data_IF_038972832625
#
_entry.id   IF_038972832625
#
_cell.length_a   1.000
_cell.length_b   1.000
_cell.length_c   1.000
_cell.angle_alpha   90.00
_cell.angle_beta   90.00
_cell.angle_gamma   90.00
#
_symmetry.space_group_name_H-M   'P 1'
#
loop_
_entity.id
_entity.type
_entity.pdbx_description
1 polymer ?
#
# COMPACT_ATOMS: atom_id res chain seq x y z
N UNK A 1 12.36 17.81 -1.47
CA UNK A 1 11.16 19.16 -1.84
C UNK A 1 11.06 20.27 -0.69
N UNK A 2 11.64 20.88 -0.93
CA UNK A 2 11.53 22.49 0.16
C UNK A 2 11.64 23.38 -0.68
N UNK A 3 10.15 24.32 -0.45
CA UNK A 3 9.91 24.97 0.78
C UNK A 3 8.72 24.80 0.53
N UNK A 4 8.50 24.04 1.77
CA UNK A 4 7.01 23.55 2.31
C UNK A 4 6.33 24.85 3.20
N UNK A 5 7.47 25.42 3.60
CA UNK A 5 7.20 26.76 3.87
C UNK A 5 6.66 28.10 3.30
N UNK A 6 7.10 27.88 2.03
CA UNK A 6 6.75 29.14 0.70
C UNK A 6 5.27 29.34 0.67
N UNK A 7 4.13 28.26 1.52
CA UNK A 7 2.92 28.76 0.90
C UNK A 7 1.85 28.51 1.82
N UNK A 8 0.86 29.13 2.40
CA UNK A 8 -0.07 28.31 2.80
C UNK A 8 -0.96 27.19 2.10
N UNK A 9 -0.91 26.89 0.88
CA UNK A 9 -1.75 26.17 0.35
C UNK A 9 -1.55 24.62 0.21
N UNK A 10 -2.17 24.19 1.27
CA UNK A 10 -1.91 22.91 1.56
C UNK A 10 -2.71 21.65 0.42
N UNK A 11 -3.16 22.23 -0.56
CA UNK A 11 -3.22 21.36 -1.98
C UNK A 11 -2.24 20.40 -2.27
N UNK A 12 -0.99 20.66 -2.07
CA UNK A 12 0.37 19.83 -2.27
C UNK A 12 0.01 18.38 -1.49
N UNK A 13 -0.72 18.20 -0.45
CA UNK A 13 -0.35 17.36 0.82
C UNK A 13 -1.72 16.33 0.30
N UNK A 14 -2.68 16.54 -0.96
CA UNK A 14 -3.50 15.44 -1.14
C UNK A 14 -4.95 15.38 -2.40
N UNK A 15 -5.04 15.09 -2.51
CA UNK A 15 -6.39 15.44 -3.58
C UNK A 15 -7.24 14.06 -3.90
N UNK A 16 -8.65 14.26 -3.88
CA UNK A 16 -9.57 12.97 -4.02
C UNK A 16 -9.68 13.02 -5.44
N UNK A 17 -9.78 12.06 -6.73
CA UNK A 17 -10.50 12.38 -8.04
C UNK A 17 -11.84 11.52 -7.81
N UNK A 18 -12.73 12.14 -7.54
CA UNK A 18 -14.22 11.78 -7.14
C UNK A 18 -14.72 10.96 -8.67
N UNK A 19 -14.28 11.40 -9.89
CA UNK A 19 -14.98 10.67 -11.02
C UNK A 19 -14.11 9.56 -11.34
N UNK A 20 -12.82 9.17 -10.00
CA UNK A 20 -12.34 7.99 -10.09
C UNK A 20 -13.41 6.24 -10.32
N UNK A 21 -13.58 5.98 -11.32
CA UNK A 21 -14.84 4.43 -10.93
C UNK A 21 -13.64 3.33 -10.29
N UNK A 22 -12.97 3.57 -9.77
CA UNK A 22 -12.32 2.48 -8.48
C UNK A 22 -12.54 2.77 -7.37
N UNK A 23 -13.01 4.09 -6.89
CA UNK A 23 -13.52 4.14 -5.69
C UNK A 23 -15.02 3.68 -5.53
N UNK A 24 -14.83 3.11 -3.57
CA UNK A 24 -13.52 3.47 -2.76
C UNK A 24 -12.49 1.92 -3.23
N UNK A 25 -11.62 2.77 -3.34
CA UNK A 25 -10.58 1.52 -4.45
C UNK A 25 -9.80 1.00 -2.85
N UNK A 26 -10.08 0.91 -1.28
CA UNK A 26 -9.82 0.39 -0.42
C UNK A 26 -11.09 -0.02 0.86
N UNK A 27 -11.03 -0.42 1.08
CA UNK A 27 -12.27 -0.81 2.20
C UNK A 27 -11.76 0.11 3.83
N UNK A 28 -13.07 0.91 4.27
CA UNK A 28 -12.49 1.50 5.81
C UNK A 28 -12.46 2.67 5.19
N UNK A 29 -12.14 3.35 4.21
CA UNK A 29 -12.38 5.18 3.74
C UNK A 29 -13.02 5.10 3.88
N UNK A 30 -13.83 6.28 4.65
CA UNK A 30 -15.39 7.10 4.01
C UNK A 30 -15.25 8.53 4.07
N UNK A 31 -14.17 9.17 4.32
CA UNK A 31 -14.09 10.62 3.74
C UNK A 31 -12.72 11.00 2.38
N UNK A 32 -11.78 12.08 3.00
CA UNK A 32 -11.00 11.91 2.06
C UNK A 32 -10.32 10.79 1.98
N UNK A 33 -10.05 10.78 0.67
CA UNK A 33 -9.44 9.71 -0.34
C UNK A 33 -7.83 10.55 -0.75
N UNK A 34 -6.64 10.00 -0.32
CA UNK A 34 -5.26 10.60 -0.76
C UNK A 34 -5.05 9.88 -2.10
N UNK A 35 -5.51 10.60 -3.18
CA UNK A 35 -5.10 9.61 -4.53
C UNK A 35 -3.84 9.77 -4.89
N UNK A 36 -2.69 11.00 -4.40
CA UNK A 36 -1.50 11.56 -4.13
C UNK A 36 -0.84 9.87 -4.13
N UNK A 37 -1.17 8.99 -3.60
CA UNK A 37 -0.58 7.95 -3.19
C UNK A 37 -1.37 6.35 -3.68
N UNK A 38 -2.12 6.29 -4.37
CA UNK A 38 -2.97 5.52 -5.46
C UNK A 38 -2.18 3.99 -5.84
N UNK A 39 -0.96 4.50 -6.35
CA UNK A 39 0.50 3.77 -5.93
C UNK A 39 1.22 4.07 -4.62
N UNK A 40 1.82 2.99 -3.99
CA UNK A 40 2.38 3.20 -2.50
C UNK A 40 3.43 4.07 -2.96
N UNK A 41 4.37 5.20 -2.77
CA UNK A 41 5.37 5.21 -2.43
C UNK A 41 6.34 4.68 -2.01
N UNK A 42 5.61 3.84 -0.89
CA UNK A 42 6.57 3.10 0.20
C UNK A 42 6.54 1.37 -0.32
N UNK A 43 6.30 1.19 -1.63
CA UNK A 43 6.48 0.33 -1.81
C UNK A 43 7.79 -0.99 -2.22
N UNK A 44 8.38 -0.07 -2.35
CA UNK A 44 10.03 -0.71 -2.48
C UNK A 44 11.03 -0.38 -0.79
N UNK A 45 10.38 -0.03 -0.13
CA UNK A 45 10.70 0.41 1.07
C UNK A 45 10.30 -0.39 2.37
N UNK A 46 10.91 -0.19 3.51
CA UNK A 46 10.34 -0.36 4.73
C UNK A 46 9.08 -0.35 5.46
N UNK A 47 8.10 -0.43 5.84
CA UNK A 47 7.32 0.64 6.23
C UNK A 47 6.25 -0.60 6.68
N UNK A 48 5.27 0.25 7.77
CA UNK A 48 4.72 -0.54 8.64
C UNK A 48 2.86 -0.53 8.32
N UNK A 49 3.13 -0.96 6.63
CA UNK A 49 2.07 -1.18 5.87
C UNK A 49 1.23 -2.75 6.51
N UNK A 50 0.04 -2.81 6.46
CA UNK A 50 -0.34 -4.38 6.55
C UNK A 50 -0.26 -5.27 5.22
N UNK A 51 1.16 -4.95 4.16
CA UNK A 51 1.12 -5.85 3.26
C UNK A 51 1.54 -7.20 3.53
N UNK A 52 1.07 -7.87 1.93
CA UNK A 52 1.27 -9.39 2.24
C UNK A 52 2.63 -9.59 0.83
N UNK A 53 3.06 -10.49 1.27
CA UNK A 53 4.32 -10.65 0.00
C UNK A 53 3.35 -11.92 -1.01
N UNK A 54 3.90 -11.38 -1.79
CA UNK A 54 3.80 -12.14 -3.29
C UNK A 54 4.61 -12.72 -3.99
N UNK A 55 4.71 -13.60 -4.75
CA UNK A 55 5.69 -13.81 -5.69
C UNK A 55 5.11 -13.43 -7.15
N UNK A 56 5.84 -12.66 -8.19
CA UNK A 56 4.94 -12.52 -9.54
C UNK A 56 5.37 -13.62 -10.44
N UNK A 57 4.91 -13.56 -11.42
CA UNK A 57 5.03 -14.32 -12.83
C UNK A 57 6.31 -14.80 -12.99
N UNK A 58 7.41 -13.86 -12.73
CA UNK A 58 8.90 -13.94 -13.10
C UNK A 58 9.78 -14.45 -11.46
N UNK A 59 8.76 -14.92 -10.33
CA UNK A 59 9.62 -15.32 -9.25
C UNK A 59 10.45 -14.36 -8.44
N UNK A 60 10.02 -13.19 -8.42
CA UNK A 60 10.09 -11.90 -7.98
C UNK A 60 9.28 -11.79 -6.76
N UNK A 61 9.75 -11.24 -5.56
CA UNK A 61 9.03 -11.35 -4.56
C UNK A 61 8.57 -9.44 -4.36
N UNK A 62 7.09 -9.25 -4.29
CA UNK A 62 6.95 -8.07 -4.35
C UNK A 62 5.36 -7.97 -2.99
N UNK A 63 5.48 -6.67 -2.85
CA UNK A 63 4.20 -6.52 -1.62
C UNK A 63 2.89 -6.25 -2.60
N UNK A 64 1.96 -6.71 -1.91
CA UNK A 64 0.53 -6.53 -1.96
C UNK A 64 0.01 -5.60 -1.13
N UNK A 65 -0.44 -4.35 -1.79
CA UNK A 65 -0.30 -3.30 -0.55
C UNK A 65 -2.06 -3.56 -0.36
N UNK A 66 -2.51 -4.23 -0.87
CA UNK A 66 -4.39 -4.46 -1.50
C UNK A 66 -5.29 -4.10 -0.33
N UNK A 67 -4.71 -4.64 1.12
CA UNK A 67 -5.30 -4.52 2.01
C UNK A 67 -4.84 -2.90 3.11
N UNK A 68 -3.96 -2.66 2.68
CA UNK A 68 -3.31 -1.10 3.10
C UNK A 68 -3.87 0.40 2.85
N UNK A 69 -4.70 0.84 3.94
CA UNK A 69 -5.19 1.85 3.75
C UNK A 69 -4.65 3.51 4.58
N UNK A 70 -3.26 3.22 5.10
CA UNK A 70 -2.15 4.48 5.57
C UNK A 70 -2.30 5.22 4.84
N UNK A 71 -1.80 5.00 3.60
CA UNK A 71 -2.08 6.18 1.85
C UNK A 71 -3.13 7.23 2.03
N UNK A 72 -3.79 6.51 2.02
CA UNK A 72 -5.27 7.22 1.94
C UNK A 72 -6.44 7.57 2.87
N UNK A 73 -6.12 7.27 4.01
CA UNK A 73 -6.90 7.79 4.88
C UNK A 73 -6.58 9.68 5.22
N UNK A 74 -7.52 10.32 4.77
CA UNK A 74 -7.40 11.56 4.84
C UNK A 74 -5.54 12.52 4.26
N UNK A 75 -5.86 13.47 3.75
CA UNK A 75 -4.39 14.37 3.37
C UNK A 75 -3.62 14.60 3.96
N UNK A 76 -3.69 15.07 4.96
CA UNK A 76 -2.77 15.41 6.22
C UNK A 76 -2.00 14.72 7.01
N UNK A 77 -3.13 13.68 7.76
CA UNK A 77 -2.79 12.55 7.96
C UNK A 77 -1.54 11.09 7.06
N UNK A 78 -2.38 10.95 5.64
CA UNK A 78 -1.33 9.92 4.55
C UNK A 78 -0.02 10.82 4.36
N UNK A 79 -0.09 12.35 4.21
CA UNK A 79 0.79 12.65 3.85
C UNK A 79 2.13 13.21 4.62
N UNK A 80 1.72 12.95 6.26
CA UNK A 80 2.50 13.15 7.44
C UNK A 80 3.59 11.54 7.36
N UNK A 81 2.29 10.58 7.11
CA UNK A 81 2.48 9.56 7.35
C UNK A 81 3.93 8.92 6.38
N UNK A 82 3.63 9.23 4.74
CA UNK A 82 4.56 9.03 3.97
C UNK A 82 6.20 9.82 4.05
N UNK A 83 5.80 11.40 4.26
CA UNK A 83 6.81 11.80 4.67
C UNK A 83 7.86 11.43 5.35
N UNK A 84 7.17 11.36 6.68
CA UNK A 84 7.90 10.34 7.85
C UNK A 84 8.54 9.32 7.60
N UNK A 85 8.41 8.45 6.61
CA UNK A 85 9.07 7.00 6.03
C UNK A 85 9.95 7.22 4.67
N UNK A 86 9.73 8.47 3.88
CA UNK A 86 10.34 8.89 2.94
C UNK A 86 11.82 9.19 3.80
N UNK A 87 11.84 10.39 4.68
CA UNK A 87 12.78 10.63 5.42
C UNK A 87 13.80 9.91 5.59
N UNK A 88 13.80 8.93 6.11
CA UNK A 88 15.21 7.95 6.26
C UNK A 88 14.46 6.33 5.83
N UNK A 89 14.54 6.34 4.51
CA UNK A 89 14.08 4.61 3.57
C UNK A 89 14.87 4.12 3.92
N UNK A 90 14.47 2.76 4.49
CA UNK A 90 14.74 1.72 4.43
C UNK A 90 14.80 0.70 3.21
N UNK A 91 15.33 -0.04 2.76
CA UNK A 91 15.09 -1.14 1.17
C UNK A 91 14.42 -1.98 1.86
N UNK A 92 13.52 -2.41 1.23
CA UNK A 92 12.90 -3.94 1.76
C UNK A 92 13.28 -5.09 1.47
N UNK A 93 14.08 -5.51 2.36
CA UNK A 93 14.59 -6.86 1.54
C UNK A 93 13.69 -8.45 1.62
N UNK A 94 12.39 -8.09 1.34
CA UNK A 94 11.46 -9.35 0.91
C UNK A 94 10.95 -10.10 1.75
N UNK A 95 10.82 -9.38 3.45
CA UNK A 95 10.66 -10.25 4.47
C UNK A 95 9.23 -10.21 4.79
N UNK A 96 8.38 -10.92 5.24
CA UNK A 96 6.79 -10.99 5.54
C UNK A 96 6.47 -9.45 6.96
N UNK A 97 5.60 -9.25 6.65
CA UNK A 97 4.92 -8.37 7.82
C UNK A 97 4.72 -8.99 8.86
N UNK A 98 5.43 -8.59 10.14
CA UNK A 98 5.24 -9.12 11.22
C UNK A 98 4.10 -8.24 11.94
N UNK A 99 4.14 -6.93 12.06
CA UNK A 99 3.07 -6.22 12.94
C UNK A 99 1.69 -6.91 12.74
N UNK A 100 1.04 -7.20 12.17
CA UNK A 100 0.13 -7.59 11.46
C UNK A 100 -0.47 -9.28 10.88
N UNK A 101 -0.58 -9.84 12.20
CA UNK A 101 -1.41 -11.02 11.76
C UNK A 101 -2.36 -11.45 11.35
N UNK A 102 -3.35 -11.41 10.44
CA UNK A 102 -4.28 -11.73 9.37
C UNK A 102 -3.97 -12.81 9.57
N UNK A 103 -4.99 -13.83 10.39
CA UNK A 103 -5.59 -14.66 10.81
C UNK A 103 -6.62 -14.82 8.89
N UNK A 104 -6.16 -15.75 8.45
CA UNK A 104 -6.76 -15.64 6.82
C UNK A 104 -8.20 -16.62 7.24
N UNK A 105 -9.37 -16.21 6.17
CA UNK A 105 -10.35 -16.87 6.34
C UNK A 105 -10.14 -18.33 5.70
N UNK A 106 -10.10 -19.59 6.00
CA UNK A 106 -10.01 -20.64 5.46
C UNK A 106 -10.44 -21.05 3.69
N UNK A 107 -10.88 -20.02 2.91
CA UNK A 107 -10.94 -20.36 1.97
C UNK A 107 -9.81 -20.07 0.28
N UNK A 108 -8.86 -19.06 1.16
CA UNK A 108 -7.77 -18.42 0.35
C UNK A 108 -6.51 -19.20 0.07
N UNK A 109 -6.63 -20.42 0.27
CA UNK A 109 -5.73 -21.37 0.06
C UNK A 109 -6.02 -21.50 -2.10
N UNK A 110 -4.57 -20.99 -2.58
CA UNK A 110 -4.83 -20.90 -4.18
C UNK A 110 -5.33 -22.59 -4.40
N UNK A 111 -5.96 -23.01 -5.21
CA UNK A 111 -5.98 -24.32 -5.87
C UNK A 111 -4.26 -25.26 -6.65
N UNK A 112 -4.53 -26.00 -5.35
CA UNK A 112 -3.00 -26.86 -5.95
C UNK A 112 -3.33 -27.13 -7.63
N UNK A 113 -2.30 -26.35 -8.26
CA UNK A 113 -2.41 -27.65 -9.43
C UNK A 113 -2.22 -28.89 -9.27
N UNK A 114 -3.23 -29.59 -9.85
CA UNK A 114 -3.52 -31.01 -9.68
C UNK A 114 -2.67 -32.00 -10.66
N UNK A 115 -1.86 -32.86 -9.78
CA UNK A 115 -0.42 -33.55 -9.85
C UNK A 115 -1.23 -34.49 -11.00
N UNK A 116 -0.23 -34.84 -11.96
CA UNK A 116 0.30 -36.37 -12.55
C UNK A 116 0.81 -35.83 -13.79
N UNK A 117 1.92 -36.66 -13.68
CA UNK A 117 3.16 -36.75 -14.84
C UNK A 117 3.27 -38.57 -15.43
N UNK A 118 2.96 -38.48 -16.06
CA UNK A 118 3.87 -39.65 -16.99
C UNK A 118 2.84 -41.07 -16.38
N UNK A 119 2.33 -41.92 -17.42
CA UNK A 119 2.33 -43.41 -17.67
C UNK A 119 3.10 -42.80 -19.11
#
# INVERSE_FOLDING_TARGET
MEPKDSTINEAFKGFTNDACPFMPCHQGVKREFNCLFCYCPLIAYECPGPYRVITDRHGMKRKDCSPCNLPHNGYLQSWSFIQKWLERPILWDGHEQTRYTVSLPEEAEPRRADSTRSD
#
